data_IF_309879703469
#
_entry.id   IF_309879703469
#
_cell.length_a   1.000
_cell.length_b   1.000
_cell.length_c   1.000
_cell.angle_alpha   90.00
_cell.angle_beta   90.00
_cell.angle_gamma   90.00
#
_symmetry.space_group_name_H-M   'P 1'
#
loop_
_entity.id
_entity.type
_entity.pdbx_description
1 polymer ?
#
# COMPACT_ATOMS: atom_id res chain seq x y z
N UNK A 1 -26.57 -30.42 17.19
CA UNK A 1 -25.72 -31.13 16.91
C UNK A 1 -25.91 -32.68 16.47
N UNK A 2 -26.90 -32.86 16.58
CA UNK A 2 -27.54 -34.31 16.00
C UNK A 2 -28.16 -34.70 14.78
N UNK A 3 -28.52 -33.09 14.30
CA UNK A 3 -29.06 -32.41 12.80
C UNK A 3 -28.02 -32.64 12.16
N UNK A 4 -26.33 -31.79 12.20
CA UNK A 4 -25.28 -31.72 11.76
C UNK A 4 -24.72 -32.92 11.13
N UNK A 5 -24.01 -32.44 10.14
CA UNK A 5 -23.12 -33.69 9.35
C UNK A 5 -21.60 -33.92 10.45
N UNK A 6 -21.04 -34.86 10.34
CA UNK A 6 -19.86 -35.11 10.60
C UNK A 6 -18.92 -35.11 9.71
N UNK A 7 -17.46 -33.97 10.23
CA UNK A 7 -16.40 -34.06 9.46
C UNK A 7 -15.24 -34.38 10.11
N UNK A 8 -14.51 -34.47 9.27
CA UNK A 8 -12.78 -35.10 10.00
C UNK A 8 -11.92 -34.74 9.49
N UNK A 9 -11.21 -33.38 10.33
CA UNK A 9 -9.94 -33.24 9.73
C UNK A 9 -8.53 -33.67 9.97
N UNK A 10 -7.70 -34.54 9.73
CA UNK A 10 -6.67 -35.70 9.94
C UNK A 10 -5.73 -34.18 9.17
N UNK A 11 -4.15 -33.92 10.39
CA UNK A 11 -3.17 -33.97 9.77
C UNK A 11 -2.21 -34.77 10.33
N UNK A 12 -1.70 -34.88 9.10
CA UNK A 12 -0.40 -36.02 8.91
C UNK A 12 0.93 -35.59 8.42
N UNK A 13 2.16 -35.00 9.48
CA UNK A 13 3.25 -35.28 8.81
C UNK A 13 4.28 -35.93 8.21
N UNK A 14 4.77 -35.20 7.33
CA UNK A 14 5.14 -35.66 6.27
C UNK A 14 6.95 -35.84 6.81
N UNK A 15 7.38 -36.95 6.71
CA UNK A 15 8.78 -36.95 6.82
C UNK A 15 9.97 -37.52 5.47
N UNK A 16 10.81 -37.57 5.38
CA UNK A 16 11.93 -38.17 4.64
C UNK A 16 11.96 -39.87 4.95
N UNK A 17 12.20 -39.87 6.50
CA UNK A 17 12.56 -40.84 6.92
C UNK A 17 11.41 -41.19 7.55
N UNK A 18 11.45 -42.69 8.21
CA UNK A 18 10.45 -43.46 9.78
C UNK A 18 11.18 -42.36 10.78
N UNK A 19 10.22 -41.98 11.75
CA UNK A 19 10.86 -41.08 12.70
C UNK A 19 11.80 -39.86 12.64
N UNK A 20 12.22 -39.14 11.08
CA UNK A 20 12.48 -37.91 11.34
C UNK A 20 11.82 -37.00 11.70
N UNK A 21 11.78 -35.55 11.21
CA UNK A 21 11.49 -34.32 11.96
C UNK A 21 10.63 -34.09 10.76
N UNK A 22 9.06 -33.62 10.88
CA UNK A 22 8.41 -33.24 9.60
C UNK A 22 8.48 -32.42 8.60
N UNK A 23 9.34 -32.44 7.51
CA UNK A 23 8.98 -31.36 6.50
C UNK A 23 7.91 -30.54 6.12
N UNK A 24 6.44 -31.21 5.95
CA UNK A 24 5.30 -30.39 6.20
C UNK A 24 4.37 -31.53 6.46
N UNK A 25 3.13 -30.70 6.29
CA UNK A 25 1.74 -31.26 6.89
C UNK A 25 1.06 -31.31 5.80
N UNK A 26 0.37 -32.53 5.43
CA UNK A 26 -0.87 -32.88 4.65
C UNK A 26 -2.22 -32.72 5.89
N UNK A 27 -2.96 -32.22 5.03
CA UNK A 27 -4.59 -32.20 5.66
C UNK A 27 -5.14 -33.20 4.72
N UNK A 28 -5.78 -33.92 5.35
CA UNK A 28 -6.85 -34.14 4.67
C UNK A 28 -8.19 -34.36 5.47
N UNK A 29 -9.14 -34.12 4.90
CA UNK A 29 -10.58 -33.80 5.27
C UNK A 29 -11.75 -34.84 4.69
N UNK A 30 -12.77 -35.04 5.41
CA UNK A 30 -13.55 -36.74 5.40
C UNK A 30 -15.26 -35.61 5.82
N UNK A 31 -16.27 -35.90 5.08
CA UNK A 31 -17.39 -35.75 5.74
C UNK A 31 -18.29 -36.53 5.27
N UNK A 32 -19.01 -36.87 6.00
CA UNK A 32 -20.29 -37.59 6.03
C UNK A 32 -21.73 -36.40 4.92
N UNK A 33 -22.59 -37.14 4.27
CA UNK A 33 -23.85 -36.33 4.10
C UNK A 33 -24.69 -36.78 4.88
N UNK A 34 -25.06 -37.43 5.65
CA UNK A 34 -25.77 -38.13 6.28
C UNK A 34 -25.50 -37.35 7.88
N UNK A 35 -26.48 -36.68 8.82
CA UNK A 35 -26.51 -36.12 9.70
C UNK A 35 -25.72 -37.12 11.04
N UNK A 36 -24.94 -36.65 12.14
CA UNK A 36 -24.89 -37.12 13.27
C UNK A 36 -25.86 -38.79 13.83
N UNK A 37 -27.07 -38.26 13.73
CA UNK A 37 -27.67 -39.08 13.66
C UNK A 37 -28.41 -40.26 13.33
N UNK A 38 -28.04 -39.86 11.93
CA UNK A 38 -28.37 -41.30 11.21
C UNK A 38 -26.89 -41.74 11.22
N UNK A 39 -25.88 -41.21 11.39
CA UNK A 39 -24.34 -41.98 11.05
C UNK A 39 -24.42 -43.18 12.36
N UNK A 40 -25.13 -42.40 13.17
CA UNK A 40 -24.88 -42.98 14.56
C UNK A 40 -26.00 -43.99 14.53
N UNK A 41 -26.92 -44.38 14.09
CA UNK A 41 -27.78 -45.12 14.33
C UNK A 41 -27.52 -46.17 13.04
N UNK A 42 -27.12 -45.69 12.11
CA UNK A 42 -26.19 -46.46 10.53
C UNK A 42 -25.18 -47.69 11.60
N UNK A 43 -24.27 -47.24 12.53
CA UNK A 43 -23.19 -47.51 13.12
C UNK A 43 -23.64 -48.70 14.31
N UNK A 44 -25.46 -48.71 14.68
CA UNK A 44 -25.65 -49.19 15.83
C UNK A 44 -25.03 -48.99 16.87
N UNK A 45 -24.95 -47.31 16.99
CA UNK A 45 -24.55 -46.51 18.42
C UNK A 45 -25.87 -46.23 19.17
N UNK A 46 -26.64 -46.06 18.11
CA UNK A 46 -27.86 -44.88 18.86
C UNK A 46 -28.81 -46.14 18.08
N UNK A 47 -30.26 -45.72 19.01
CA UNK A 47 -31.93 -45.86 18.47
C UNK A 47 -32.73 -44.90 18.47
N UNK A 48 -33.83 -44.44 17.53
CA UNK A 48 -34.60 -43.39 17.26
C UNK A 48 -35.80 -43.78 17.84
N UNK A 49 -36.54 -43.48 19.42
CA UNK A 49 -38.05 -44.24 19.62
C UNK A 49 -38.45 -42.29 19.56
N UNK A 50 -39.29 -42.71 19.09
CA UNK A 50 -40.33 -41.17 18.54
C UNK A 50 -39.33 -40.18 17.77
N UNK A 51 -39.10 -38.88 18.73
CA UNK A 51 -38.67 -37.99 18.63
C UNK A 51 -36.96 -38.24 19.34
N UNK A 52 -37.16 -39.64 20.45
CA UNK A 52 -35.94 -38.91 20.91
C UNK A 52 -34.66 -40.18 20.46
N UNK A 53 -33.49 -40.17 20.74
CA UNK A 53 -32.38 -40.30 20.33
C UNK A 53 -31.50 -40.86 21.61
N UNK A 54 -31.53 -41.99 21.88
CA UNK A 54 -30.71 -42.75 22.57
C UNK A 54 -29.76 -43.78 22.36
N UNK A 55 -28.70 -43.90 22.97
CA UNK A 55 -27.78 -45.03 22.97
C UNK A 55 -28.19 -45.95 23.20
N UNK A 56 -27.82 -47.40 22.35
CA UNK A 56 -27.70 -48.58 23.11
C UNK A 56 -26.18 -48.95 24.39
N UNK A 57 -26.95 -49.94 25.08
CA UNK A 57 -26.12 -50.49 26.05
C UNK A 57 -24.95 -51.05 26.03
N UNK A 58 -25.61 -51.74 24.98
CA UNK A 58 -24.52 -52.67 24.24
C UNK A 58 -24.48 -52.19 22.76
N UNK A 59 -23.39 -51.96 21.65
CA UNK A 59 -23.45 -51.61 20.33
C UNK A 59 -23.98 -52.65 19.65
N UNK A 60 -24.45 -52.79 19.13
CA UNK A 60 -24.71 -54.26 17.86
C UNK A 60 -23.18 -54.30 16.66
N UNK A 61 -22.48 -54.88 17.15
CA UNK A 61 -21.08 -55.13 16.84
C UNK A 61 -21.12 -55.81 15.29
N UNK A 62 -22.44 -56.04 14.84
CA UNK A 62 -22.32 -56.49 13.36
C UNK A 62 -22.73 -55.26 12.68
N UNK A 63 -23.13 -54.20 12.75
CA UNK A 63 -22.97 -52.83 12.61
C UNK A 63 -22.00 -52.12 11.95
N UNK A 64 -20.83 -52.01 11.26
CA UNK A 64 -19.27 -51.99 11.43
C UNK A 64 -19.15 -50.15 10.64
N UNK A 65 -20.36 -49.62 9.72
CA UNK A 65 -20.50 -48.16 9.39
C UNK A 65 -19.87 -48.32 7.84
N UNK A 66 -19.61 -49.61 7.61
CA UNK A 66 -18.86 -49.81 6.16
C UNK A 66 -19.64 -49.60 4.84
N UNK A 67 -21.27 -49.28 5.55
CA UNK A 67 -22.20 -48.31 4.80
C UNK A 67 -22.31 -47.37 4.37
N UNK A 68 -21.80 -46.61 5.02
CA UNK A 68 -21.75 -45.20 5.70
C UNK A 68 -20.73 -44.48 4.08
N UNK A 69 -21.30 -43.41 3.45
CA UNK A 69 -20.32 -43.04 2.70
C UNK A 69 -19.88 -41.65 3.21
N UNK A 70 -18.47 -42.57 3.18
CA UNK A 70 -17.45 -41.02 3.46
C UNK A 70 -16.85 -40.33 2.09
N UNK A 71 -17.41 -38.98 2.43
CA UNK A 71 -16.77 -38.31 1.28
C UNK A 71 -15.31 -37.63 1.40
N UNK A 72 -14.36 -38.07 0.20
CA UNK A 72 -13.01 -37.14 0.77
C UNK A 72 -13.03 -35.88 0.29
N UNK A 73 -12.74 -34.93 0.86
CA UNK A 73 -12.65 -33.33 0.77
C UNK A 73 -11.43 -32.67 0.55
N UNK A 74 -11.03 -32.01 -0.02
CA UNK A 74 -9.74 -31.41 -0.70
C UNK A 74 -9.84 -29.74 0.35
N UNK A 75 -9.14 -30.02 1.69
CA UNK A 75 -9.32 -28.76 2.23
C UNK A 75 -8.62 -27.33 1.53
N UNK A 76 -9.30 -26.14 1.64
CA UNK A 76 -8.54 -24.90 1.24
C UNK A 76 -8.23 -24.39 2.05
N UNK A 77 -6.86 -24.15 2.47
CA UNK A 77 -6.56 -23.49 3.62
C UNK A 77 -6.52 -21.73 2.87
N UNK A 78 -7.01 -21.26 4.75
CA UNK A 78 -6.54 -19.65 4.16
C UNK A 78 -5.17 -19.29 3.99
N UNK A 79 -5.09 -18.51 2.74
CA UNK A 79 -4.13 -17.49 2.56
C UNK A 79 -3.63 -16.53 3.79
N UNK A 80 -2.76 -16.17 3.98
CA UNK A 80 -2.34 -15.26 5.05
C UNK A 80 -1.37 -14.40 4.26
N UNK A 81 -1.26 -13.29 5.45
CA UNK A 81 0.11 -12.16 4.93
C UNK A 81 1.43 -12.83 5.07
N UNK A 82 1.74 -14.02 5.83
CA UNK A 82 2.37 -14.77 6.00
C UNK A 82 3.17 -15.16 5.09
N UNK A 83 2.18 -16.52 4.47
CA UNK A 83 1.72 -16.74 3.49
C UNK A 83 2.32 -16.25 2.03
N UNK A 84 1.43 -14.86 1.66
CA UNK A 84 1.66 -14.05 0.97
C UNK A 84 3.22 -13.52 0.84
N UNK A 85 3.82 -13.34 2.04
CA UNK A 85 5.25 -12.93 1.93
C UNK A 85 6.11 -14.00 1.57
N UNK A 86 5.80 -15.20 2.10
CA UNK A 86 6.99 -16.21 1.93
C UNK A 86 6.69 -16.89 -0.06
N UNK A 87 5.56 -16.72 -0.57
CA UNK A 87 5.31 -16.63 -1.94
C UNK A 87 5.98 -15.88 -2.64
N UNK A 88 6.28 -14.57 -2.18
CA UNK A 88 7.12 -13.63 -2.70
C UNK A 88 8.65 -13.43 -2.37
N UNK A 89 8.95 -14.35 -1.37
CA UNK A 89 10.59 -14.71 -1.06
C UNK A 89 10.41 -13.09 -0.46
N UNK A 90 9.40 -12.66 0.62
CA UNK A 90 9.93 -11.42 1.39
C UNK A 90 9.42 -12.37 2.97
N UNK A 91 9.76 -11.17 3.71
CA UNK A 91 9.18 -11.19 4.89
C UNK A 91 7.98 -10.45 4.91
N UNK A 92 6.81 -11.03 6.28
CA UNK A 92 5.64 -10.21 6.34
C UNK A 92 6.03 -8.86 7.30
N UNK A 93 5.53 -8.01 6.76
CA UNK A 93 5.21 -6.53 7.50
C UNK A 93 4.10 -6.48 8.28
N UNK A 94 4.04 -6.37 9.82
CA UNK A 94 2.71 -6.17 10.34
C UNK A 94 2.63 -4.59 10.66
N UNK A 95 3.29 -3.71 10.25
CA UNK A 95 3.64 -2.50 11.01
C UNK A 95 2.29 -1.72 10.33
N UNK A 96 1.66 -0.63 11.08
CA UNK A 96 0.66 0.44 10.29
C UNK A 96 0.99 0.78 9.41
N UNK A 97 0.43 0.67 8.27
CA UNK A 97 0.89 1.90 7.37
C UNK A 97 -0.61 2.69 7.02
N UNK A 98 -0.23 4.27 7.02
CA UNK A 98 -1.39 5.49 6.01
C UNK A 98 -1.10 5.26 5.12
N UNK A 99 -1.99 5.24 4.32
CA UNK A 99 -2.30 5.42 2.91
C UNK A 99 -3.26 6.50 2.56
N UNK A 100 -2.32 7.66 1.86
CA UNK A 100 -3.38 9.19 1.58
C UNK A 100 -3.27 8.78 0.01
N UNK A 101 -4.82 8.79 -0.89
CA UNK A 101 -4.17 8.57 -2.26
C UNK A 101 -4.91 6.92 -3.19
N UNK A 102 -5.78 6.32 -2.92
CA UNK A 102 -6.59 5.34 -3.83
C UNK A 102 -6.40 5.48 -5.26
N UNK A 103 -6.05 6.43 -5.82
CA UNK A 103 -6.23 6.77 -7.10
C UNK A 103 -5.48 6.00 -8.63
N UNK A 104 -4.80 6.37 -9.56
CA UNK A 104 -4.59 5.36 -10.36
C UNK A 104 -3.09 4.34 -9.92
N UNK A 105 -2.20 4.90 -9.60
CA UNK A 105 -0.96 4.47 -8.80
C UNK A 105 -1.01 3.96 -7.67
N UNK A 106 -1.71 4.72 -6.28
CA UNK A 106 -2.00 4.44 -5.10
C UNK A 106 -3.08 2.84 -5.12
N UNK A 107 -3.68 2.88 -5.57
CA UNK A 107 -4.92 1.46 -5.60
C UNK A 107 -3.71 0.35 -5.93
N UNK A 108 -3.06 0.52 -7.44
CA UNK A 108 -2.45 -0.42 -7.64
C UNK A 108 -1.01 -1.00 -7.19
N UNK A 109 -0.38 0.30 -6.85
CA UNK A 109 0.73 -0.05 -5.21
C UNK A 109 0.25 -0.55 -3.88
N UNK A 110 -0.96 -0.37 -3.57
CA UNK A 110 -1.26 -0.35 -2.35
C UNK A 110 -1.37 -2.33 -2.90
N UNK A 111 -2.30 -2.56 -3.90
CA UNK A 111 -2.67 -4.03 -3.91
C UNK A 111 -1.30 -4.77 -4.20
N UNK A 112 -0.50 -4.22 -4.80
CA UNK A 112 0.94 -5.29 -4.69
C UNK A 112 1.83 -5.06 -3.58
N UNK A 113 1.70 -4.01 -2.86
CA UNK A 113 2.71 -4.04 -1.31
C UNK A 113 1.61 -5.18 -0.72
N UNK A 114 0.27 -5.09 -0.56
CA UNK A 114 -0.74 -5.91 0.38
C UNK A 114 -0.84 -7.46 0.26
N UNK A 115 -0.49 -7.86 -1.53
CA UNK A 115 -0.06 -9.08 -1.79
C UNK A 115 1.10 -9.86 -1.47
N UNK A 116 2.21 -9.28 -1.18
CA UNK A 116 3.15 -9.35 -0.56
C UNK A 116 3.27 -9.64 0.99
N UNK A 117 2.26 -9.49 1.48
CA UNK A 117 2.25 -9.77 2.83
C UNK A 117 2.67 -8.28 3.71
N UNK A 118 2.68 -6.39 3.21
CA UNK A 118 2.91 -5.68 3.45
C UNK A 118 2.21 -4.89 4.44
N UNK A 119 1.95 -4.66 4.77
CA UNK A 119 1.53 -3.62 5.97
C UNK A 119 0.19 -3.96 7.06
N UNK A 120 0.06 -3.33 7.81
CA UNK A 120 -1.47 -3.09 9.04
C UNK A 120 -1.98 -1.71 8.02
N UNK A 121 -3.02 -1.70 7.14
CA UNK A 121 -3.35 -0.45 6.10
C UNK A 121 -4.69 -0.05 6.94
N UNK A 122 -4.42 1.82 7.03
CA UNK A 122 -5.87 2.55 6.40
C UNK A 122 -5.35 3.41 5.72
N UNK A 123 -6.79 3.36 4.78
CA UNK A 123 -6.49 3.94 3.50
C UNK A 123 -7.63 4.98 3.26
N UNK A 124 -6.73 6.34 2.86
CA UNK A 124 -7.47 7.71 2.66
C UNK A 124 -7.92 8.10 1.96
N UNK A 125 -8.99 8.07 1.30
CA UNK A 125 -9.49 8.97 -0.18
C UNK A 125 -11.08 9.38 0.29
N UNK A 126 -11.15 10.73 -0.65
CA UNK A 126 -12.62 11.06 -0.42
C UNK A 126 -13.17 10.70 -1.70
N UNK A 127 -12.71 10.24 -2.62
CA UNK A 127 -13.19 9.87 -3.98
C UNK A 127 -14.22 9.10 -3.94
N UNK A 128 -15.50 9.08 -4.91
CA UNK A 128 -16.05 7.58 -5.41
C UNK A 128 -15.29 7.03 -6.95
N UNK A 129 -15.33 5.88 -7.01
CA UNK A 129 -14.65 4.82 -8.20
C UNK A 129 -16.01 5.66 -9.51
N UNK A 130 -15.30 6.06 -10.49
CA UNK A 130 -15.66 6.62 -11.79
C UNK A 130 -15.75 5.23 -12.93
N UNK A 131 -16.61 5.26 -13.92
CA UNK A 131 -16.47 4.79 -15.04
C UNK A 131 -14.90 4.75 -15.43
N UNK A 132 -14.29 5.75 -15.39
CA UNK A 132 -13.23 6.82 -16.42
C UNK A 132 -12.11 5.82 -15.39
N UNK A 133 -12.37 6.07 -14.44
CA UNK A 133 -11.31 5.55 -13.61
C UNK A 133 -10.96 4.08 -13.53
N UNK A 134 -11.74 3.06 -13.93
CA UNK A 134 -11.16 1.72 -14.83
C UNK A 134 -10.23 1.89 -15.71
N UNK A 135 -10.14 2.70 -16.19
CA UNK A 135 -8.86 2.25 -17.38
C UNK A 135 -7.57 1.95 -16.45
N UNK A 136 -7.45 2.55 -15.11
CA UNK A 136 -6.05 2.20 -14.55
C UNK A 136 -6.00 2.00 -13.19
N UNK A 137 -7.50 1.88 -12.81
CA UNK A 137 -7.21 1.58 -11.41
C UNK A 137 -7.18 0.45 -10.67
N UNK A 138 -6.61 -0.87 -9.78
CA UNK A 138 -6.97 -1.95 -9.75
C UNK A 138 -8.11 -2.86 -9.20
N UNK A 139 -9.15 -2.05 -9.42
CA UNK A 139 -10.67 -2.29 -9.11
C UNK A 139 -11.22 -2.33 -10.49
N UNK A 140 -11.90 -3.17 -10.63
CA UNK A 140 -13.15 -3.66 -11.48
C UNK A 140 -14.41 -2.71 -11.59
N UNK A 141 -15.46 -3.24 -12.53
CA UNK A 141 -16.14 -2.56 -12.84
C UNK A 141 -17.74 -2.55 -11.36
N UNK A 142 -17.33 -3.77 -10.90
CA UNK A 142 -18.22 -4.21 -9.38
C UNK A 142 -18.47 -2.90 -8.53
N UNK A 143 -16.97 -2.00 -8.35
CA UNK A 143 -16.92 -0.85 -7.51
C UNK A 143 -17.48 0.25 -7.79
N UNK A 144 -18.10 0.20 -8.77
CA UNK A 144 -18.61 1.58 -9.38
C UNK A 144 -19.24 2.80 -8.97
N UNK A 145 -19.10 3.80 -8.46
CA UNK A 145 -20.07 4.61 -7.36
C UNK A 145 -19.55 4.22 -6.08
N UNK A 146 -18.38 3.63 -5.37
CA UNK A 146 -18.50 3.21 -4.47
C UNK A 146 -17.28 4.38 -3.91
N UNK A 147 -16.84 4.87 -2.40
CA UNK A 147 -15.70 5.77 -2.44
C UNK A 147 -14.34 4.91 -2.14
N UNK A 148 -13.59 4.98 -3.27
CA UNK A 148 -12.17 4.76 -3.40
C UNK A 148 -11.50 3.54 -2.35
N UNK A 149 -11.59 4.50 -1.31
CA UNK A 149 -10.67 3.81 -0.05
C UNK A 149 -11.91 2.77 0.52
N UNK A 150 -12.73 2.47 0.54
CA UNK A 150 -13.53 1.33 0.69
C UNK A 150 -13.97 0.65 -0.03
N UNK A 151 -13.99 0.83 -1.13
CA UNK A 151 -13.27 -0.28 -2.30
C UNK A 151 -12.69 -0.89 -2.66
N UNK A 152 -11.27 -0.23 -2.17
CA UNK A 152 -9.99 -0.86 -2.17
C UNK A 152 -9.64 -1.71 -0.89
N UNK A 153 -10.13 -1.54 0.16
CA UNK A 153 -10.19 -2.01 1.38
C UNK A 153 -11.01 -3.52 1.38
N UNK A 154 -12.66 -3.18 0.83
CA UNK A 154 -13.13 -4.49 0.93
C UNK A 154 -12.66 -5.33 -0.46
N UNK A 155 -11.78 -4.86 -1.69
CA UNK A 155 -11.26 -5.51 -2.39
C UNK A 155 -10.09 -6.49 -1.67
N UNK A 156 -8.78 -5.87 -1.05
CA UNK A 156 -7.51 -6.17 -0.30
C UNK A 156 -8.32 -7.11 0.57
N UNK A 157 -9.26 -7.56 1.06
CA UNK A 157 -9.81 -8.40 2.09
C UNK A 157 -10.18 -9.50 1.23
N UNK A 158 -10.72 -9.69 -0.27
CA UNK A 158 -10.98 -10.42 -0.44
C UNK A 158 -9.34 -11.42 -1.42
N UNK A 159 -8.15 -10.40 -1.33
CA UNK A 159 -7.31 -11.50 -1.86
C UNK A 159 -6.59 -12.59 -0.23
N UNK A 160 -6.71 -12.30 0.72
CA UNK A 160 -6.88 -12.95 1.90
C UNK A 160 -7.54 -12.01 3.26
N UNK A 161 -7.65 -12.63 4.32
CA UNK A 161 -8.10 -12.21 5.55
C UNK A 161 -6.70 -11.13 5.80
N UNK A 162 -7.11 -9.83 5.64
CA UNK A 162 -6.05 -9.85 6.33
C UNK A 162 -6.26 -7.70 7.55
N UNK A 163 -5.79 -6.84 7.59
CA UNK A 163 -6.50 -5.37 7.88
C UNK A 163 -6.22 -4.48 7.08
N UNK A 164 -7.28 -4.13 6.48
CA UNK A 164 -7.78 -2.62 5.37
C UNK A 164 -8.28 -2.03 5.87
N UNK A 165 -8.41 -0.59 6.23
CA UNK A 165 -9.31 0.07 7.18
C UNK A 165 -9.51 1.59 6.44
N UNK A 166 -10.76 1.52 5.96
CA UNK A 166 -10.90 2.61 4.83
C UNK A 166 -11.20 3.88 5.69
N UNK A 167 -11.23 5.26 5.51
CA UNK A 167 -11.05 6.48 6.08
C UNK A 167 -11.51 7.27 4.10
N UNK A 168 -13.24 7.62 4.40
CA UNK A 168 -13.37 8.69 3.35
C UNK A 168 -13.53 9.99 4.17
N UNK A 169 -12.39 10.98 3.41
CA UNK A 169 -11.64 11.94 4.45
C UNK A 169 -11.06 12.87 2.91
N UNK A 170 -11.48 14.23 3.12
CA UNK A 170 -10.75 15.05 2.36
C UNK A 170 -9.30 15.15 3.66
N UNK A 171 -8.20 15.10 2.98
CA UNK A 171 -6.76 14.89 4.42
C UNK A 171 -6.78 16.74 4.70
N UNK A 172 -7.13 17.55 4.13
CA UNK A 172 -6.79 18.78 3.86
C UNK A 172 -8.45 19.70 4.38
N UNK A 173 -9.29 18.95 4.34
CA UNK A 173 -10.55 19.69 4.75
C UNK A 173 -11.11 18.08 6.55
N UNK A 174 -10.39 18.35 6.99
CA UNK A 174 -10.76 16.51 7.47
C UNK A 174 -12.29 16.93 8.13
N UNK A 175 -12.47 18.10 8.23
CA UNK A 175 -14.13 17.54 9.10
C UNK A 175 -14.59 17.07 10.28
N UNK A 176 -15.49 15.92 10.10
CA UNK A 176 -15.89 15.22 11.48
C UNK A 176 -14.77 13.98 11.53
N UNK A 177 -14.00 13.90 10.77
CA UNK A 177 -12.81 12.58 10.31
C UNK A 177 -11.88 13.31 10.93
N UNK A 178 -11.48 14.50 11.83
CA UNK A 178 -10.22 15.15 11.97
C UNK A 178 -9.75 14.20 13.46
N UNK A 179 -10.33 13.62 14.49
CA UNK A 179 -10.01 13.28 15.31
C UNK A 179 -9.26 11.69 15.04
N UNK A 180 -10.39 10.60 14.44
CA UNK A 180 -9.78 9.64 13.73
C UNK A 180 -8.22 9.83 12.73
N UNK A 181 -8.51 10.83 12.43
CA UNK A 181 -7.48 10.34 11.32
C UNK A 181 -6.19 11.07 12.15
N UNK A 182 -6.23 12.24 13.30
CA UNK A 182 -4.96 12.32 14.45
C UNK A 182 -4.42 10.51 14.91
N UNK A 183 -5.66 10.15 15.48
CA UNK A 183 -4.95 8.53 15.66
C UNK A 183 -4.36 7.69 14.97
N UNK A 184 -5.34 7.82 13.50
CA UNK A 184 -4.47 6.76 12.79
C UNK A 184 -3.14 7.31 12.44
N UNK A 185 -2.85 8.57 12.31
CA UNK A 185 -1.12 9.15 12.23
C UNK A 185 -0.19 8.76 13.51
N UNK A 186 -1.14 9.06 14.41
CA UNK A 186 -0.20 8.81 15.39
C UNK A 186 0.39 7.00 15.34
N UNK A 187 -0.36 5.96 15.82
CA UNK A 187 -0.37 5.00 15.16
C UNK A 187 0.62 4.56 14.30
N UNK A 188 0.69 5.35 12.87
CA UNK A 188 1.23 4.63 11.54
C UNK A 188 3.09 4.41 12.17
N UNK A 189 3.84 3.74 11.26
CA UNK A 189 4.98 3.67 11.57
C UNK A 189 5.18 4.15 10.14
N UNK A 190 4.56 4.16 9.16
CA UNK A 190 4.79 4.56 7.46
C UNK A 190 3.64 5.12 7.57
N UNK A 191 4.08 6.58 6.77
CA UNK A 191 2.57 7.64 5.90
C UNK A 191 3.20 7.23 4.64
N UNK A 192 2.23 6.59 3.66
CA UNK A 192 2.51 6.68 1.79
C UNK A 192 1.50 7.35 1.49
N UNK A 193 2.20 8.60 1.17
CA UNK A 193 1.69 9.78 -0.10
C UNK A 193 1.26 9.08 -1.61
N UNK A 194 0.24 8.69 -2.23
CA UNK A 194 -0.01 8.70 -3.38
C UNK A 194 -1.20 9.44 -3.89
N UNK A 195 -1.15 10.64 -3.48
CA UNK A 195 -2.47 11.70 -3.82
C UNK A 195 -2.04 12.33 -5.27
N UNK A 196 -0.51 12.28 -5.67
CA UNK A 196 0.03 13.20 -6.40
C UNK A 196 -0.60 14.79 -6.25
N UNK A 197 -0.82 15.10 -5.02
CA UNK A 197 -0.76 16.44 -5.06
C UNK A 197 0.43 16.79 -3.98
N UNK A 198 0.79 18.07 -4.43
CA UNK A 198 2.22 18.84 -3.59
C UNK A 198 1.78 19.07 -2.36
N UNK A 199 0.31 19.99 -2.54
CA UNK A 199 -0.25 20.58 -1.11
C UNK A 199 -0.35 19.47 -0.33
N UNK A 200 -1.15 18.44 -0.32
CA UNK A 200 -1.00 17.16 0.25
C UNK A 200 0.34 16.45 0.75
N UNK A 201 1.00 16.52 0.00
CA UNK A 201 2.28 15.96 0.67
C UNK A 201 3.18 16.96 1.73
N UNK A 202 3.20 18.61 1.14
CA UNK A 202 3.22 19.53 2.40
C UNK A 202 2.84 19.18 3.63
N UNK A 203 1.20 18.85 3.19
CA UNK A 203 0.47 19.23 4.85
C UNK A 203 1.04 17.99 5.47
N UNK A 204 0.91 16.74 4.81
CA UNK A 204 1.40 15.79 5.48
C UNK A 204 2.85 15.69 6.25
N UNK A 205 3.83 16.48 5.85
CA UNK A 205 5.45 16.60 5.90
C UNK A 205 4.96 17.90 7.13
N UNK A 206 4.55 18.64 7.50
CA UNK A 206 4.25 19.78 8.15
C UNK A 206 3.37 19.72 9.15
N UNK A 207 2.68 19.86 8.88
CA UNK A 207 0.33 19.73 9.75
C UNK A 207 -0.06 18.59 10.22
N UNK A 208 0.78 17.17 9.83
CA UNK A 208 0.47 16.49 10.34
C UNK A 208 1.59 15.99 11.57
N UNK A 209 1.02 15.65 12.89
CA UNK A 209 1.69 15.36 14.27
C UNK A 209 1.59 13.61 13.78
N UNK A 210 3.13 13.04 13.48
CA UNK A 210 3.39 11.68 13.58
C UNK A 210 4.50 11.66 13.66
N UNK A 211 5.12 10.65 14.58
CA UNK A 211 6.77 10.15 14.25
C UNK A 211 6.62 9.08 13.03
N UNK A 212 6.17 8.55 12.25
CA UNK A 212 6.19 7.89 10.84
C UNK A 212 7.07 8.77 10.03
N UNK A 213 7.84 7.92 9.63
CA UNK A 213 8.16 8.05 8.73
C UNK A 213 7.03 8.26 7.11
N UNK A 214 7.23 9.81 6.37
CA UNK A 214 6.59 9.74 5.23
C UNK A 214 7.73 9.33 3.65
N UNK A 215 6.70 8.60 2.92
CA UNK A 215 7.07 8.19 1.15
C UNK A 215 6.23 8.65 0.48
N UNK A 216 6.64 9.60 -0.59
CA UNK A 216 5.57 10.10 -1.64
C UNK A 216 6.06 9.23 -2.48
N UNK A 217 4.90 8.97 -3.57
CA UNK A 217 4.59 8.24 -4.35
C UNK A 217 3.66 8.87 -5.60
N UNK A 218 4.63 9.18 -6.84
CA UNK A 218 3.99 9.99 -7.79
C UNK A 218 4.71 9.99 -9.04
N UNK A 219 3.81 9.75 -10.44
CA UNK A 219 4.57 10.03 -11.61
C UNK A 219 4.48 11.57 -12.38
N UNK A 220 5.72 11.56 -12.86
CA UNK A 220 5.61 12.24 -13.98
C UNK A 220 4.31 13.35 -14.52
N UNK A 221 3.90 14.39 -15.32
CA UNK A 221 2.82 14.32 -16.23
C UNK A 221 2.71 13.19 -17.65
N UNK A 222 3.65 13.05 -17.83
CA UNK A 222 3.53 12.30 -19.19
C UNK A 222 3.29 10.79 -18.27
N UNK A 223 3.54 10.35 -17.12
CA UNK A 223 3.26 9.18 -16.52
C UNK A 223 3.97 7.72 -17.25
N UNK A 224 5.37 8.36 -17.34
CA UNK A 224 6.36 8.13 -17.89
C UNK A 224 7.68 7.82 -16.74
N UNK A 225 7.81 8.28 -15.87
CA UNK A 225 8.57 8.46 -14.70
C UNK A 225 8.11 8.44 -13.75
N UNK A 226 8.70 7.85 -12.52
CA UNK A 226 7.57 7.21 -11.40
C UNK A 226 9.14 8.30 -10.63
N UNK A 227 8.69 9.06 -9.76
CA UNK A 227 8.85 9.46 -8.61
C UNK A 227 8.85 8.80 -7.25
N UNK A 228 10.10 8.66 -6.50
CA UNK A 228 9.58 8.26 -4.72
C UNK A 228 10.42 9.58 -4.04
N UNK A 229 9.83 10.30 -3.25
CA UNK A 229 10.43 10.84 -2.31
C UNK A 229 10.43 10.12 -0.57
N UNK A 230 11.19 10.07 -0.47
CA UNK A 230 11.29 9.36 1.02
C UNK A 230 12.51 9.98 2.27
N UNK A 231 11.38 10.42 3.65
CA UNK A 231 12.09 10.98 4.41
C UNK A 231 13.08 10.26 4.94
N UNK A 232 13.92 10.63 5.82
CA UNK A 232 15.14 10.12 6.66
C UNK A 232 14.35 9.44 7.88
N UNK A 233 14.78 8.29 8.66
CA UNK A 233 14.08 8.34 9.69
C UNK A 233 14.02 9.06 11.18
N UNK A 234 14.61 9.95 10.80
CA UNK A 234 14.61 10.75 11.83
C UNK A 234 13.79 12.40 11.48
N UNK A 235 13.65 12.13 10.62
CA UNK A 235 12.85 13.43 10.06
C UNK A 235 13.69 14.51 9.74
N UNK A 236 14.76 14.07 9.70
CA UNK A 236 15.52 16.08 9.24
C UNK A 236 15.32 16.39 8.14
N UNK A 237 14.78 15.79 7.14
CA UNK A 237 14.87 16.37 5.52
C UNK A 237 13.22 15.81 5.24
N UNK A 238 12.33 16.17 5.58
CA UNK A 238 11.21 16.25 5.20
C UNK A 238 10.53 16.23 4.42
N UNK A 239 9.81 15.74 3.52
CA UNK A 239 8.65 16.21 2.49
C UNK A 239 9.03 16.97 1.43
N UNK A 240 8.48 17.98 2.32
CA UNK A 240 8.84 19.49 1.67
C UNK A 240 9.80 20.27 1.25
N UNK A 241 10.90 19.67 1.88
CA UNK A 241 12.31 20.09 1.77
C UNK A 241 13.28 18.83 0.59
N UNK A 242 12.54 17.76 0.35
CA UNK A 242 12.84 16.77 -0.37
C UNK A 242 12.12 17.33 -1.83
N UNK A 243 11.11 17.34 -1.91
CA UNK A 243 10.80 17.88 -3.19
C UNK A 243 10.91 19.49 -3.56
N UNK A 244 11.58 20.57 -2.57
CA UNK A 244 12.44 21.66 -3.74
C UNK A 244 13.29 21.40 -4.06
N UNK A 245 14.48 19.76 -3.50
CA UNK A 245 15.49 19.46 -3.99
C UNK A 245 15.01 18.63 -4.76
N UNK A 246 13.97 18.29 -5.02
CA UNK A 246 14.09 17.11 -6.16
C UNK A 246 13.20 18.82 -7.52
N UNK A 247 12.43 19.48 -7.39
CA UNK A 247 12.69 20.11 -8.42
C UNK A 247 14.08 21.29 -9.04
N UNK A 248 14.57 21.68 -7.63
CA UNK A 248 16.23 21.84 -8.26
C UNK A 248 16.98 21.07 -8.80
N UNK A 249 16.87 19.73 -8.64
CA UNK A 249 17.37 18.96 -9.52
C UNK A 249 17.09 18.52 -11.25
N UNK A 250 15.51 18.52 -11.34
CA UNK A 250 14.96 18.74 -12.63
C UNK A 250 15.17 20.04 -13.35
N UNK A 251 15.22 21.12 -12.70
CA UNK A 251 15.60 22.55 -13.09
C UNK A 251 17.13 22.83 -13.23
N UNK A 252 18.18 22.02 -13.42
CA UNK A 252 19.41 21.88 -13.39
C UNK A 252 19.70 20.98 -14.78
N UNK A 253 18.43 20.17 -15.08
CA UNK A 253 18.67 19.31 -16.80
C UNK A 253 19.31 18.08 -16.24
N UNK A 254 20.30 18.01 -17.28
CA UNK A 254 20.82 16.87 -17.95
C UNK A 254 20.41 15.24 -17.46
N UNK A 255 20.53 14.05 -16.64
CA UNK A 255 19.62 13.05 -16.78
C UNK A 255 18.04 13.55 -16.58
N UNK A 256 17.34 14.50 -15.72
CA UNK A 256 16.46 14.51 -15.63
C UNK A 256 15.64 15.57 -16.57
N UNK A 257 16.71 15.85 -17.89
CA UNK A 257 15.87 16.91 -18.96
C UNK A 257 14.57 16.04 -19.56
N UNK A 258 13.46 17.24 -19.73
CA UNK A 258 12.25 17.03 -20.40
C UNK A 258 11.63 16.32 -19.17
N UNK A 259 11.77 15.94 -17.85
CA UNK A 259 11.18 15.31 -16.73
C UNK A 259 9.56 15.94 -16.50
N UNK A 260 9.82 17.12 -16.79
CA UNK A 260 8.48 17.53 -16.59
C UNK A 260 7.37 18.02 -17.64
N UNK A 261 8.33 18.17 -19.32
CA UNK A 261 7.35 18.19 -20.21
C UNK A 261 6.29 16.86 -20.19
N UNK A 262 5.53 18.07 -20.81
CA UNK A 262 3.77 17.26 -21.07
C UNK A 262 3.05 17.71 -21.90
N UNK A 263 3.25 16.24 -22.66
CA UNK A 263 2.40 16.71 -24.07
C UNK A 263 0.96 15.96 -24.06
N UNK A 264 0.32 15.44 -22.71
CA UNK A 264 -0.60 14.63 -22.96
C UNK A 264 -1.93 15.99 -23.09
N UNK A 265 -2.82 15.03 -23.42
CA UNK A 265 -4.20 15.41 -23.78
C UNK A 265 -5.19 15.27 -22.10
N UNK A 266 -5.56 16.20 -22.00
CA UNK A 266 -7.14 16.08 -20.85
C UNK A 266 -8.10 15.41 -21.33
N UNK A 267 -8.61 14.45 -20.67
CA UNK A 267 -9.85 14.09 -21.52
C UNK A 267 -11.03 14.54 -20.35
N UNK A 268 -12.17 14.74 -20.52
CA UNK A 268 -13.11 15.28 -20.12
C UNK A 268 -14.78 14.17 -19.99
N UNK A 269 -14.72 13.94 -19.36
CA UNK A 269 -15.75 12.80 -18.91
C UNK A 269 -17.36 12.88 -18.68
N UNK A 270 -17.16 14.50 -17.94
CA UNK A 270 -18.43 15.12 -17.40
C UNK A 270 -18.52 16.27 -17.16
N UNK A 271 -18.96 16.99 -16.65
CA UNK A 271 -19.64 18.23 -16.64
C UNK A 271 -18.61 19.01 -15.54
N UNK A 272 -18.36 18.10 -14.28
CA UNK A 272 -17.34 18.34 -13.16
C UNK A 272 -15.89 18.75 -13.80
N UNK A 273 -15.50 19.24 -12.77
CA UNK A 273 -13.56 19.58 -12.53
C UNK A 273 -13.47 18.14 -12.18
N UNK A 274 -13.92 17.28 -11.45
CA UNK A 274 -13.67 15.65 -11.00
C UNK A 274 -14.01 14.74 -12.27
N UNK A 275 -14.34 15.16 -13.61
CA UNK A 275 -14.47 14.27 -14.22
C UNK A 275 -13.28 14.41 -15.60
N UNK A 276 -12.59 15.63 -15.17
CA UNK A 276 -10.72 15.50 -16.17
C UNK A 276 -9.80 14.61 -15.88
N UNK A 277 -9.57 13.88 -16.63
CA UNK A 277 -8.65 12.37 -16.63
C UNK A 277 -7.45 13.64 -17.34
N UNK A 278 -6.27 13.30 -16.75
CA UNK A 278 -5.42 13.02 -17.59
C UNK A 278 -4.96 11.72 -18.23
N UNK A 279 -4.59 12.04 -19.46
CA UNK A 279 -4.69 10.49 -20.58
C UNK A 279 -3.01 9.81 -20.12
N UNK A 280 -2.82 8.35 -19.87
CA UNK A 280 -1.86 8.23 -19.26
C UNK A 280 -2.40 6.60 -19.38
N UNK A 281 -0.75 6.25 -19.81
CA UNK A 281 -0.78 4.49 -20.62
C UNK A 281 -1.17 3.84 -19.00
N UNK A 282 -1.99 2.62 -18.59
CA UNK A 282 -2.15 1.94 -18.10
C UNK A 282 -0.75 0.71 -17.65
N UNK A 283 -0.21 0.31 -18.65
CA UNK A 283 0.85 -0.72 -19.02
C UNK A 283 1.65 0.37 -18.17
N UNK A 284 1.85 1.48 -17.95
CA UNK A 284 2.88 2.21 -17.42
C UNK A 284 2.92 2.50 -16.11
N UNK A 285 1.14 2.86 -15.33
CA UNK A 285 1.04 2.57 -14.31
C UNK A 285 1.26 1.38 -13.41
N UNK A 286 0.89 0.47 -13.87
CA UNK A 286 0.96 -0.94 -13.95
C UNK A 286 2.51 -1.19 -13.65
N UNK A 287 3.24 -1.07 -14.73
CA UNK A 287 4.90 -1.03 -14.28
C UNK A 287 5.34 -0.63 -13.46
N UNK A 288 5.28 0.82 -12.75
CA UNK A 288 5.42 1.75 -11.99
C UNK A 288 5.29 1.27 -10.68
N UNK A 289 4.23 1.15 -10.49
CA UNK A 289 3.33 0.73 -9.44
C UNK A 289 4.29 -0.68 -8.46
N UNK A 290 4.30 -2.01 -9.95
CA UNK A 290 5.19 -2.66 -9.23
C UNK A 290 6.55 -2.27 -8.88
N UNK A 291 7.11 -1.25 -9.47
CA UNK A 291 8.86 -0.84 -9.35
C UNK A 291 8.32 -0.20 -7.86
N UNK A 292 7.64 0.90 -7.59
CA UNK A 292 7.40 1.21 -6.38
C UNK A 292 7.39 0.30 -5.50
N UNK A 293 6.46 -0.77 -5.25
CA UNK A 293 6.62 -1.85 -4.76
C UNK A 293 7.72 -1.84 -3.52
N UNK A 294 8.86 -1.95 -4.73
CA UNK A 294 9.76 -3.12 -4.25
C UNK A 294 10.82 -1.57 -4.09
N UNK A 295 10.52 -0.39 -4.52
CA UNK A 295 11.46 1.63 -3.82
C UNK A 295 11.21 1.27 -2.87
N UNK A 296 9.66 1.59 -2.14
CA UNK A 296 8.96 1.58 -0.62
C UNK A 296 9.36 0.49 0.40
N UNK A 297 10.05 -0.48 0.16
CA UNK A 297 10.56 -1.32 0.88
C UNK A 297 11.76 -1.48 1.04
N UNK A 298 12.31 -0.58 -0.42
CA UNK A 298 14.11 -0.62 0.07
C UNK A 298 13.86 0.91 0.67
N UNK A 299 13.60 1.90 0.25
CA UNK A 299 14.00 3.16 1.11
C UNK A 299 13.04 3.12 2.52
N UNK A 300 12.31 2.45 2.74
CA UNK A 300 11.84 2.46 4.65
C UNK A 300 13.03 1.13 5.08
N UNK A 301 13.44 0.52 4.39
CA UNK A 301 14.75 -0.36 5.29
C UNK A 301 16.16 0.62 5.48
N UNK A 302 16.17 1.87 4.45
CA UNK A 302 17.04 2.64 4.56
C UNK A 302 16.97 3.68 5.78
N UNK A 303 18.14 4.23 6.48
CA UNK A 303 17.74 4.87 7.46
C UNK A 303 17.86 6.46 6.73
N UNK A 304 18.39 6.46 5.57
CA UNK A 304 18.24 7.98 4.84
C UNK A 304 17.82 8.46 4.27
N UNK A 305 17.26 9.55 4.18
CA UNK A 305 16.34 10.28 3.20
C UNK A 305 16.88 9.96 1.80
N UNK A 306 15.94 9.59 0.63
CA UNK A 306 15.96 9.71 -0.66
C UNK A 306 15.26 10.44 -1.70
N UNK A 307 15.98 10.75 -2.99
CA UNK A 307 15.04 10.99 -3.97
C UNK A 307 14.91 10.10 -5.13
N UNK A 308 14.60 9.15 -5.55
CA UNK A 308 14.71 8.55 -6.79
C UNK A 308 13.42 8.54 -7.87
N UNK A 309 14.05 8.69 -9.10
CA UNK A 309 13.57 8.73 -10.70
C UNK A 309 13.40 7.99 -10.96
N UNK A 310 12.50 6.82 -11.36
CA UNK A 310 12.57 5.96 -12.36
C UNK A 310 12.22 6.57 -13.49
N UNK A 311 13.06 6.58 -14.56
CA UNK A 311 12.95 6.85 -15.87
C UNK A 311 12.45 5.75 -16.76
N UNK A 312 11.44 5.83 -17.15
CA UNK A 312 11.07 5.27 -18.24
C UNK A 312 10.99 5.49 -20.15
N UNK A 313 11.76 4.79 -21.00
CA UNK A 313 11.56 5.12 -22.41
C UNK A 313 10.32 3.89 -22.49
N UNK A 314 9.38 4.74 -22.87
CA UNK A 314 8.16 4.32 -23.18
C UNK A 314 8.17 2.98 -24.75
N UNK A 315 9.61 3.77 -25.70
CA UNK A 315 9.17 2.69 -27.24
C UNK A 315 9.91 1.31 -26.41
N UNK A 316 11.05 1.39 -25.39
CA UNK A 316 12.04 -0.17 -25.21
C UNK A 316 11.06 -0.41 -23.41
N UNK A 317 10.22 0.37 -23.04
CA UNK A 317 10.20 -0.15 -21.12
C UNK A 317 11.31 -0.14 -20.67
N UNK A 318 12.22 0.20 -21.19
CA UNK A 318 13.72 0.25 -20.49
C UNK A 318 13.60 1.21 -19.16
N UNK A 319 14.10 1.22 -18.13
CA UNK A 319 13.55 1.81 -16.84
C UNK A 319 15.12 2.51 -16.28
N UNK A 320 15.56 2.94 -16.41
CA UNK A 320 16.53 3.68 -15.49
C UNK A 320 16.49 4.77 -14.39
N UNK A 321 16.77 4.41 -13.09
CA UNK A 321 16.98 4.86 -12.33
C UNK A 321 17.95 6.09 -12.05
N UNK A 322 17.02 6.92 -11.70
CA UNK A 322 18.16 8.62 -11.43
C UNK A 322 18.15 8.62 -10.28
N UNK A 323 18.98 8.96 -9.06
CA UNK A 323 19.09 9.61 -7.88
C UNK A 323 19.41 10.86 -7.47
N UNK A 324 19.07 11.49 -6.86
CA UNK A 324 19.18 12.85 -6.46
C UNK A 324 19.83 12.16 -4.76
N UNK A 325 21.12 12.98 -4.55
CA UNK A 325 21.44 13.04 -3.30
C UNK A 325 20.69 13.90 -2.12
N UNK A 326 19.99 13.90 -1.40
CA UNK A 326 19.55 14.43 -0.26
C UNK A 326 20.57 15.34 -0.10
N UNK A 327 20.40 16.50 0.05
CA UNK A 327 21.55 17.68 1.02
C UNK A 327 20.48 18.09 2.42
N UNK A 328 21.20 18.01 3.63
CA UNK A 328 21.14 18.98 4.68
C UNK A 328 20.57 20.02 4.47
N UNK A 329 19.56 20.87 5.21
CA UNK A 329 19.14 22.24 5.48
C UNK A 329 19.63 22.74 6.80
N UNK A 330 20.04 24.14 6.12
CA UNK A 330 20.20 25.25 7.62
C UNK A 330 18.57 26.03 7.54
N UNK A 331 18.34 25.80 8.51
CA UNK A 331 16.68 26.24 9.35
C UNK A 331 17.25 27.60 9.50
N UNK A 332 16.79 28.75 9.10
CA UNK A 332 16.54 30.11 9.90
C UNK A 332 15.34 30.49 9.84
N UNK A 333 14.93 31.06 10.87
CA UNK A 333 13.45 32.09 11.45
C UNK A 333 14.11 33.35 11.04
N UNK A 334 12.94 33.57 10.16
CA UNK A 334 12.83 35.01 9.95
C UNK A 334 11.47 35.34 9.95
N UNK A 335 11.09 36.75 10.94
CA UNK A 335 9.92 36.71 11.66
C UNK A 335 8.79 35.64 11.86
N UNK A 336 7.86 35.59 11.64
CA UNK A 336 6.51 34.02 11.32
C UNK A 336 7.14 32.96 10.54
N UNK A 337 8.45 33.10 9.25
CA UNK A 337 8.73 32.32 8.20
C UNK A 337 9.76 31.81 9.00
N UNK A 338 9.55 30.40 8.56
CA UNK A 338 11.05 29.46 8.78
C UNK A 338 11.96 29.45 7.16
N UNK A 339 12.87 30.01 6.86
CA UNK A 339 13.56 29.44 5.53
C UNK A 339 14.19 27.80 5.41
N UNK A 340 14.03 27.29 4.48
CA UNK A 340 15.11 25.85 4.33
C UNK A 340 16.49 26.24 3.33
N UNK A 341 17.38 26.65 3.89
CA UNK A 341 18.78 26.52 2.70
C UNK A 341 19.47 25.22 2.59
N UNK A 342 19.32 24.51 1.57
CA UNK A 342 20.17 23.64 1.39
C UNK A 342 21.87 24.20 1.38
N UNK A 343 22.74 23.26 2.26
CA UNK A 343 24.09 23.38 1.87
C UNK A 343 24.53 23.83 0.51
N UNK A 344 24.25 23.02 0.04
CA UNK A 344 24.61 23.02 -1.33
C UNK A 344 24.61 24.27 -2.04
N UNK A 345 23.38 24.86 -1.85
CA UNK A 345 23.08 26.13 -1.85
C UNK A 345 23.89 27.43 -1.65
N UNK A 346 23.91 27.25 -0.20
CA UNK A 346 24.86 28.18 0.49
C UNK A 346 26.51 28.35 0.19
N UNK A 347 27.05 26.60 0.22
CA UNK A 347 28.13 26.69 -0.74
C UNK A 347 28.60 27.71 -2.08
N UNK A 348 27.38 27.18 -3.15
CA UNK A 348 27.11 27.87 -4.12
C UNK A 348 27.55 29.75 -4.26
N UNK A 349 26.30 29.91 -3.25
CA UNK A 349 26.36 31.65 -2.91
C UNK A 349 27.63 32.25 -2.32
N UNK A 350 28.60 31.35 -1.36
CA UNK A 350 29.77 31.41 -0.70
C UNK A 350 30.61 31.55 -1.91
N UNK A 351 30.99 30.60 -2.74
CA UNK A 351 31.64 30.59 -4.25
C UNK A 351 31.55 31.72 -5.01
N UNK A 352 30.21 32.11 -5.08
CA UNK A 352 29.76 33.18 -6.21
C UNK A 352 30.42 34.32 -5.90
N UNK A 353 30.15 34.50 -4.37
CA UNK A 353 30.89 35.94 -3.87
C UNK A 353 32.20 35.75 -3.64
N UNK A 354 32.94 34.76 -3.47
CA UNK A 354 34.43 35.05 -3.26
C UNK A 354 34.78 35.21 -4.62
N UNK A 355 34.48 34.81 -5.60
CA UNK A 355 35.16 34.68 -6.92
C UNK A 355 34.57 36.51 -7.59
N UNK A 356 34.13 37.41 -7.01
CA UNK A 356 33.59 38.52 -7.03
C UNK A 356 34.30 39.72 -6.50
N UNK A 357 34.85 39.76 -5.41
CA UNK A 357 35.41 39.99 -4.25
C UNK A 357 36.66 41.16 -4.72
N UNK A 358 36.93 42.30 -4.16
CA UNK A 358 36.15 43.25 -3.45
C UNK A 358 34.53 43.70 -3.94
N UNK A 359 34.39 43.49 -5.11
CA UNK A 359 33.17 44.07 -5.56
C UNK A 359 31.37 43.15 -5.14
N UNK A 360 30.89 44.32 -5.18
CA UNK A 360 29.18 43.37 -4.67
C UNK A 360 28.84 42.84 -5.70
N UNK A 361 27.77 41.84 -5.04
CA UNK A 361 27.21 40.72 -6.02
C UNK A 361 26.05 40.40 -5.36
N UNK A 362 25.07 40.51 -6.40
CA UNK A 362 24.17 40.07 -6.08
C UNK A 362 23.14 38.64 -6.72
N UNK A 363 21.80 38.14 -6.44
CA UNK A 363 21.38 37.49 -6.94
C UNK A 363 19.66 37.40 -6.84
N UNK A 364 18.89 36.26 -7.77
CA UNK A 364 17.82 36.39 -7.20
C UNK A 364 17.82 34.67 -6.75
N UNK A 365 17.12 34.36 -5.76
CA UNK A 365 16.92 33.17 -5.31
C UNK A 365 15.13 32.77 -5.44
N UNK A 366 15.63 31.26 -6.21
CA UNK A 366 14.16 30.62 -6.97
C UNK A 366 13.86 29.63 -5.45
N UNK A 367 12.82 29.36 -5.34
CA UNK A 367 12.33 28.47 -4.38
C UNK A 367 10.64 28.14 -4.25
N UNK A 368 10.83 27.33 -3.20
CA UNK A 368 9.03 26.88 -2.74
C UNK A 368 8.78 27.90 -1.97
N UNK A 369 7.64 27.90 -1.79
CA UNK A 369 7.00 28.91 -0.61
C UNK A 369 5.50 28.22 -0.01
N UNK A 370 5.17 28.25 1.16
CA UNK A 370 3.86 27.20 2.04
C UNK A 370 3.54 28.41 2.75
N UNK A 371 2.50 29.15 2.63
CA UNK A 371 1.13 30.16 3.27
C UNK A 371 0.67 28.93 4.48
N UNK A 372 0.38 28.17 4.45
CA UNK A 372 0.21 27.36 5.59
C UNK A 372 0.88 27.07 6.60
N UNK A 373 1.96 26.44 6.66
CA UNK A 373 2.93 26.23 7.29
C UNK A 373 3.93 27.59 7.45
N UNK A 374 4.15 28.58 6.04
CA UNK A 374 4.89 29.82 6.56
C UNK A 374 6.79 29.49 6.49
N UNK A 375 6.92 28.37 5.24
CA UNK A 375 7.89 27.80 5.01
C UNK A 375 8.51 28.41 3.87
N UNK A 376 9.98 28.46 3.42
CA UNK A 376 9.74 29.06 2.22
C UNK A 376 11.34 28.18 1.59
#
# INVERSE_FOLDING_TARGET
>A
VLSASLAIIVALPVTRSAGGAAEKWETWAFATLKTIKEVGVEIGSWQVVGETVGTYLTPDDTKRGGSVPIHVLSPSLAFSPAGAAAANRKEAVAEKVVAVGAGAIGSQLITTLYRTGFGDWTIIDEDDLMPHNLARHALDGFYIGWPKSAALAHYLEQIYPGHAEPIIADILDQGDSHELLQKEFAEAKLILDCSASAIVARHLATQVSSPARRVSVFLNPEGTDLVILAEDKCRDLTLDVLEAQYYRAVNAGGELEGHLTSNSGKLRYGRSCRDISTTMSTQLVTMHAAIASQAVRTAIASEAASITIFRCNPETLAVTPVSVAPKRCVRQEFHDWTLFLDVQTLELLAALRAGKLPNETGGVLMGLYDLGSKTI
#
